data_IF_605330508134
#
_entry.id   IF_605330508134
#
_cell.length_a   1.000
_cell.length_b   1.000
_cell.length_c   1.000
_cell.angle_alpha   90.00
_cell.angle_beta   90.00
_cell.angle_gamma   90.00
#
_symmetry.space_group_name_H-M   'P 1'
#
loop_
_entity.id
_entity.type
_entity.pdbx_description
1 polymer ?
#
# COMPACT_ATOMS: atom_id res chain seq x y z
N UNK A 1 21.22 14.19 8.18
CA UNK A 1 21.04 14.96 6.58
C UNK A 1 20.29 13.79 6.06
N UNK A 2 19.38 13.97 4.53
CA UNK A 2 19.03 13.23 4.26
C UNK A 2 19.87 12.47 3.36
N UNK A 3 19.86 10.81 3.69
CA UNK A 3 20.63 10.00 2.96
C UNK A 3 20.13 9.23 1.83
N UNK A 4 20.58 9.47 0.50
CA UNK A 4 19.71 8.83 -1.11
C UNK A 4 19.67 7.40 -1.01
N UNK A 5 18.90 6.70 -0.10
CA UNK A 5 19.38 5.37 -0.02
C UNK A 5 18.75 4.50 -1.93
N UNK A 6 19.68 3.78 -2.38
CA UNK A 6 19.12 2.83 -4.12
C UNK A 6 17.63 2.37 -3.75
N UNK A 7 17.09 2.44 -4.95
CA UNK A 7 16.02 2.13 -4.64
C UNK A 7 14.51 2.22 -3.51
N UNK A 8 15.47 2.98 -2.46
CA UNK A 8 14.01 3.23 -1.00
C UNK A 8 12.78 3.81 -2.24
N UNK A 9 12.92 4.87 -2.99
CA UNK A 9 11.41 5.37 -3.68
C UNK A 9 10.58 4.17 -4.43
N UNK A 10 11.22 2.76 -4.70
CA UNK A 10 10.20 1.63 -4.63
C UNK A 10 9.03 1.52 -3.62
N UNK A 11 9.44 1.21 -2.49
CA UNK A 11 8.94 1.06 -1.18
C UNK A 11 7.94 1.85 -0.83
N UNK A 12 8.71 3.35 -0.88
CA UNK A 12 7.59 4.95 -0.59
C UNK A 12 6.59 4.54 -1.47
N UNK A 13 6.96 3.98 -2.77
CA UNK A 13 5.86 4.15 -3.83
C UNK A 13 5.17 3.43 -3.41
N UNK A 14 5.10 2.61 -2.93
CA UNK A 14 4.11 1.38 -2.92
C UNK A 14 3.30 1.66 -1.41
N UNK A 15 3.79 2.50 -0.47
CA UNK A 15 3.14 3.06 0.77
C UNK A 15 2.33 4.23 -0.03
N UNK A 16 2.51 5.07 -0.67
CA UNK A 16 2.30 6.22 -0.90
C UNK A 16 0.84 5.38 -2.09
N UNK A 17 0.80 4.25 -2.70
CA UNK A 17 -0.55 3.60 -3.26
C UNK A 17 -1.23 3.33 -1.92
N UNK A 18 -0.46 2.64 -1.03
CA UNK A 18 -1.67 2.00 -0.46
C UNK A 18 -2.06 2.97 0.67
N UNK A 19 -1.74 4.38 1.01
CA UNK A 19 -2.46 5.30 1.67
C UNK A 19 -3.48 6.30 1.21
N UNK A 20 -3.58 5.36 -0.33
CA UNK A 20 -5.51 5.82 -1.20
C UNK A 20 -6.47 4.97 -0.67
N UNK A 21 -6.03 4.22 0.17
CA UNK A 21 -6.97 2.88 0.65
C UNK A 21 -7.72 3.50 2.16
N UNK A 22 -8.62 4.33 2.23
CA UNK A 22 -8.95 5.35 3.89
C UNK A 22 -8.64 4.29 5.36
N UNK A 23 -8.58 2.99 5.22
CA UNK A 23 -8.54 1.66 5.73
C UNK A 23 -7.48 1.88 6.09
N UNK A 24 -6.01 1.88 5.03
CA UNK A 24 -4.99 2.13 5.50
C UNK A 24 -4.50 2.74 5.96
N UNK A 25 -5.13 4.25 5.79
CA UNK A 25 -4.52 5.41 6.24
C UNK A 25 -5.14 5.94 6.93
N UNK A 26 -6.41 6.37 7.66
CA UNK A 26 -7.37 6.62 8.85
C UNK A 26 -8.04 6.03 9.66
N UNK A 27 -8.70 4.76 8.93
CA UNK A 27 -9.57 3.58 9.86
C UNK A 27 -8.16 2.76 10.72
N UNK A 28 -7.97 2.67 11.93
CA UNK A 28 -7.08 1.56 12.82
C UNK A 28 -8.42 0.56 12.52
N UNK A 29 -7.75 -0.53 12.22
CA UNK A 29 -8.51 -2.49 12.36
C UNK A 29 -8.16 -2.40 13.85
N UNK A 30 -9.44 -3.52 14.43
CA UNK A 30 -8.90 -3.68 15.60
C UNK A 30 -8.03 -4.88 15.66
N UNK A 31 -8.04 -6.05 14.96
CA UNK A 31 -6.98 -6.98 15.14
C UNK A 31 -5.96 -6.73 13.50
N UNK A 32 -4.37 -7.35 14.05
CA UNK A 32 -3.97 -7.56 13.30
C UNK A 32 -4.13 -8.40 11.53
N UNK A 33 -5.15 -9.69 12.30
CA UNK A 33 -5.62 -10.84 11.02
C UNK A 33 -6.51 -9.49 9.82
N UNK A 34 -7.18 -8.82 10.62
CA UNK A 34 -8.26 -7.46 9.86
C UNK A 34 -7.14 -6.53 8.84
N UNK A 35 -6.00 -5.99 9.48
CA UNK A 35 -5.44 -5.43 8.97
C UNK A 35 -4.28 -5.52 7.82
N UNK A 36 -4.29 -6.97 8.03
CA UNK A 36 -3.56 -8.00 7.00
C UNK A 36 -4.31 -8.39 5.99
N UNK A 37 -5.72 -8.79 6.15
CA UNK A 37 -6.54 -8.79 5.57
C UNK A 37 -6.65 -7.93 4.62
N UNK A 38 -6.55 -6.28 4.85
CA UNK A 38 -6.97 -4.87 4.17
C UNK A 38 -5.66 -4.46 3.33
N UNK A 39 -4.52 -4.93 4.00
CA UNK A 39 -3.02 -4.44 3.47
C UNK A 39 -3.46 -5.35 1.94
N UNK A 40 -3.66 -6.68 1.73
CA UNK A 40 -3.93 -7.67 0.71
C UNK A 40 -4.59 -7.30 -0.05
N UNK A 41 -6.09 -6.52 0.33
CA UNK A 41 -7.40 -6.42 -0.67
C UNK A 41 -6.59 -4.74 -1.50
N UNK A 42 -6.25 -4.23 -0.65
CA UNK A 42 -5.66 -3.16 -1.54
C UNK A 42 -4.26 -3.05 -2.43
N UNK A 43 -3.61 -4.11 -2.22
CA UNK A 43 -2.55 -4.70 -2.96
C UNK A 43 -3.28 -5.60 -4.30
N UNK A 44 -4.67 -5.85 -4.24
CA UNK A 44 -5.13 -7.02 -4.98
C UNK A 44 -5.97 -5.98 -6.28
N UNK A 45 -6.57 -4.72 -5.65
CA UNK A 45 -6.90 -3.85 -6.64
C UNK A 45 -5.90 -2.90 -7.32
N UNK A 46 -4.95 -2.71 -6.35
CA UNK A 46 -3.84 -2.58 -7.69
C UNK A 46 -3.69 -2.84 -8.44
N UNK A 47 -2.88 -4.13 -8.04
CA UNK A 47 -2.56 -5.04 -9.56
C UNK A 47 -3.57 -4.78 -10.43
N UNK A 48 -4.98 -5.71 -10.26
CA UNK A 48 -6.25 -5.22 -10.61
C UNK A 48 -6.16 -4.57 -11.85
N UNK A 49 -5.83 -3.23 -11.74
CA UNK A 49 -6.28 -1.96 -12.38
C UNK A 49 -4.90 -1.48 -12.93
N UNK A 50 -3.52 -2.49 -12.50
CA UNK A 50 -2.39 -2.29 -13.69
C UNK A 50 -2.49 -3.63 -14.65
N UNK A 51 -2.75 -4.79 -14.81
CA UNK A 51 -3.32 -5.68 -15.62
C UNK A 51 -4.42 -5.32 -16.41
N UNK A 52 -5.48 -4.67 -15.94
CA UNK A 52 -6.68 -4.17 -17.07
C UNK A 52 -6.19 -2.52 -17.60
N UNK A 53 -4.87 -2.16 -17.31
CA UNK A 53 -4.77 -1.12 -18.13
C UNK A 53 -3.50 -1.97 -19.28
N UNK A 54 -3.01 -2.54 -19.90
CA UNK A 54 -2.18 -3.42 -20.80
C UNK A 54 -3.33 -4.34 -21.28
#
# INVERSE_FOLDING_TARGET
>A
GFEVLPRRWVVERTFAWLGRCRRLARDWERTVESAEAWLLIAHIRRLTRLIART
#
